data_IF_328471285590
#
_entry.id   IF_328471285590
#
_cell.length_a   1.000
_cell.length_b   1.000
_cell.length_c   1.000
_cell.angle_alpha   90.00
_cell.angle_beta   90.00
_cell.angle_gamma   90.00
#
_symmetry.space_group_name_H-M   'P 1'
#
loop_
_entity.id
_entity.type
_entity.pdbx_description
1 polymer ?
#
# COMPACT_ATOMS: atom_id res chain seq x y z
N UNK A 1 -7.54 -19.26 5.25
CA UNK A 1 -7.34 -18.56 3.60
C UNK A 1 -8.88 -18.84 2.67
N UNK A 2 -9.30 -18.26 2.39
CA UNK A 2 -10.29 -18.75 1.51
C UNK A 2 -10.14 -19.35 0.21
N UNK A 3 -10.82 -19.97 -0.70
CA UNK A 3 -10.84 -20.98 -1.88
C UNK A 3 -10.29 -19.84 -3.14
N UNK A 4 -10.78 -18.66 -2.77
CA UNK A 4 -10.48 -17.85 -4.38
C UNK A 4 -9.66 -16.65 -3.91
N UNK A 5 -9.09 -16.78 -2.76
CA UNK A 5 -8.14 -15.96 -2.02
C UNK A 5 -6.31 -16.45 -2.94
N UNK A 6 -6.84 -17.64 -2.60
CA UNK A 6 -5.51 -18.80 -3.38
C UNK A 6 -5.23 -18.65 -4.44
N UNK A 7 -6.23 -18.97 -5.69
CA UNK A 7 -6.27 -18.40 -7.09
C UNK A 7 -5.90 -17.51 -7.13
N UNK A 8 -6.22 -16.14 -6.44
CA UNK A 8 -6.05 -15.33 -7.49
C UNK A 8 -4.37 -14.74 -7.28
N UNK A 9 -3.89 -15.33 -5.64
CA UNK A 9 -2.68 -15.08 -5.67
C UNK A 9 -1.50 -15.89 -6.45
N UNK A 10 -1.48 -17.13 -6.72
CA UNK A 10 -0.96 -17.99 -7.64
C UNK A 10 -1.02 -17.13 -9.26
N UNK A 11 -2.59 -16.69 -9.93
CA UNK A 11 -2.16 -15.68 -10.80
C UNK A 11 -1.30 -14.26 -10.56
N UNK A 12 -1.43 -13.55 -9.49
CA UNK A 12 -0.56 -12.55 -9.59
C UNK A 12 0.68 -13.07 -9.75
N UNK A 13 1.35 -14.40 -8.76
CA UNK A 13 2.51 -14.11 -8.93
C UNK A 13 3.20 -14.59 -10.82
N UNK A 14 2.24 -15.35 -11.44
CA UNK A 14 2.65 -16.22 -12.19
C UNK A 14 2.33 -15.30 -13.97
N UNK A 15 0.88 -14.43 -13.78
CA UNK A 15 0.36 -13.40 -14.84
C UNK A 15 0.36 -12.35 -14.59
N UNK A 16 0.96 -11.03 -13.10
CA UNK A 16 0.92 -10.06 -13.59
C UNK A 16 1.88 -9.34 -13.66
N UNK A 17 2.22 -8.25 -14.04
CA UNK A 17 2.71 -7.40 -14.46
C UNK A 17 3.83 -7.17 -13.73
N UNK A 18 5.06 -6.69 -13.68
CA UNK A 18 6.44 -6.42 -13.05
C UNK A 18 6.05 -5.38 -12.00
N UNK A 19 5.44 -4.30 -12.46
CA UNK A 19 4.91 -3.56 -11.39
C UNK A 19 3.58 -3.84 -10.56
N UNK A 20 2.85 -4.68 -11.10
CA UNK A 20 2.01 -4.87 -9.69
C UNK A 20 2.72 -5.89 -8.63
N UNK A 21 3.13 -6.85 -9.50
CA UNK A 21 4.17 -7.96 -8.52
C UNK A 21 5.00 -7.07 -7.51
N UNK A 22 5.08 -5.80 -7.80
CA UNK A 22 6.38 -4.82 -6.46
C UNK A 22 5.54 -3.75 -6.13
N UNK A 23 4.14 -3.63 -5.67
CA UNK A 23 3.28 -2.82 -5.05
C UNK A 23 3.98 -3.56 -3.95
N UNK A 24 4.19 -2.55 -3.14
CA UNK A 24 4.58 -2.54 -1.35
C UNK A 24 3.55 -3.06 -0.65
N UNK A 25 3.59 -3.60 0.22
CA UNK A 25 2.32 -4.81 1.01
C UNK A 25 2.29 -3.95 2.39
N UNK A 26 3.65 -3.04 2.89
CA UNK A 26 3.43 -2.37 3.99
C UNK A 26 4.19 -0.64 3.45
N UNK A 27 4.08 -0.03 4.52
CA UNK A 27 4.70 1.32 4.52
C UNK A 27 5.60 1.25 4.39
N UNK A 28 6.70 0.22 5.16
CA UNK A 28 8.27 0.25 5.02
C UNK A 28 8.50 0.00 3.95
N UNK A 29 8.00 -0.65 2.82
CA UNK A 29 8.37 -1.37 1.77
C UNK A 29 8.08 -0.27 1.01
N UNK A 30 6.95 1.03 1.40
CA UNK A 30 7.16 1.82 -0.34
C UNK A 30 8.03 3.46 0.26
N UNK A 31 8.94 3.50 -1.15
CA UNK A 31 9.84 4.05 -1.46
C UNK A 31 9.44 5.64 -1.96
N UNK A 32 10.20 6.48 -1.45
CA UNK A 32 10.07 7.93 -1.27
C UNK A 32 8.53 8.67 -0.54
N UNK A 33 8.44 9.82 -0.83
CA UNK A 33 7.37 10.53 -0.08
C UNK A 33 7.49 10.38 1.74
N UNK A 34 8.96 10.33 2.04
CA UNK A 34 9.58 10.55 3.49
C UNK A 34 8.92 11.78 4.28
N UNK A 35 8.26 12.31 3.41
CA UNK A 35 7.98 14.41 4.10
C UNK A 35 6.68 13.97 4.44
N UNK A 36 6.06 13.16 3.97
CA UNK A 36 4.63 12.83 4.13
C UNK A 36 4.21 11.19 4.57
N UNK A 37 4.83 10.42 4.76
CA UNK A 37 4.80 8.82 4.87
C UNK A 37 5.92 8.43 6.26
N UNK A 38 7.19 9.38 6.14
CA UNK A 38 7.58 9.14 7.30
C UNK A 38 7.60 8.53 9.01
N UNK A 39 8.25 8.32 9.31
CA UNK A 39 7.79 7.79 11.11
C UNK A 39 7.54 9.53 11.67
N UNK A 40 6.57 9.28 12.31
CA UNK A 40 5.67 9.69 13.34
C UNK A 40 4.88 11.28 12.24
N UNK A 41 5.25 11.31 11.16
CA UNK A 41 4.75 12.37 10.08
C UNK A 41 3.04 11.86 10.09
N UNK A 42 1.96 12.86 10.24
CA UNK A 42 0.46 13.07 10.59
C UNK A 42 -0.24 11.88 9.87
N UNK A 43 0.38 11.86 8.56
CA UNK A 43 -0.36 10.64 7.77
C UNK A 43 0.14 9.16 8.12
N UNK A 44 1.12 9.18 8.31
CA UNK A 44 1.54 7.79 8.46
C UNK A 44 0.75 7.10 9.65
N UNK A 45 0.46 8.29 10.78
CA UNK A 45 0.12 8.26 12.22
C UNK A 45 -1.27 7.55 12.11
N UNK A 46 -2.37 8.15 10.85
CA UNK A 46 -3.61 8.34 10.72
C UNK A 46 -3.82 6.59 9.96
N UNK A 47 -2.99 6.99 9.00
CA UNK A 47 -3.34 5.00 8.63
C UNK A 47 -2.99 3.86 9.18
N UNK A 48 -1.57 4.10 10.27
CA UNK A 48 -1.41 3.44 11.43
C UNK A 48 -2.41 3.05 12.23
N UNK A 49 -3.34 4.06 13.16
CA UNK A 49 -4.11 4.16 13.57
C UNK A 49 -5.72 4.00 13.39
N UNK A 50 -5.60 3.42 11.81
CA UNK A 50 -7.07 3.37 11.02
C UNK A 50 -7.91 4.73 11.51
N UNK A 51 -7.35 5.73 11.41
CA UNK A 51 -8.49 7.17 11.95
C UNK A 51 -7.78 7.81 10.83
N UNK A 52 -8.64 7.52 9.21
CA UNK A 52 -8.48 8.91 8.18
C UNK A 52 -9.66 9.84 8.58
N UNK A 53 -8.90 10.90 9.39
CA UNK A 53 -10.17 12.11 9.72
C UNK A 53 -11.16 12.95 8.88
N UNK A 54 -10.72 12.54 7.39
CA UNK A 54 -11.21 13.24 6.12
C UNK A 54 -10.93 12.43 4.61
N UNK A 55 -11.72 13.09 3.84
CA UNK A 55 -11.33 12.66 2.61
C UNK A 55 -9.80 12.90 2.54
N UNK A 56 -9.58 12.37 1.22
CA UNK A 56 -7.94 12.48 0.86
C UNK A 56 -7.74 12.23 -0.32
N UNK A 57 -7.50 13.80 -0.94
CA UNK A 57 -7.24 13.56 -2.63
C UNK A 57 -5.36 13.17 -2.50
N UNK A 58 -4.95 11.93 -3.39
CA UNK A 58 -3.57 11.77 -3.31
C UNK A 58 -3.76 12.51 -5.23
N UNK A 59 -2.39 13.30 -5.11
CA UNK A 59 -2.42 14.21 -6.63
C UNK A 59 -0.54 14.06 -6.38
N UNK A 60 -0.09 13.78 -8.17
CA UNK A 60 1.63 13.86 -8.08
C UNK A 60 1.22 12.96 -9.61
N UNK A 61 2.36 13.20 -10.49
CA UNK A 61 2.93 12.62 -11.48
C UNK A 61 3.21 11.06 -11.51
#
# INVERSE_FOLDING_TARGET
MDLFTHAHEQRMQTEAPLAARMRPRSLEEFVGQEDILGPGKLFRRAIEADRLFSSIILWGP
#
